data_IF_795336512135
#
_entry.id   IF_795336512135
#
_cell.length_a   1.000
_cell.length_b   1.000
_cell.length_c   1.000
_cell.angle_alpha   90.00
_cell.angle_beta   90.00
_cell.angle_gamma   90.00
#
_symmetry.space_group_name_H-M   'P 1'
#
loop_
_entity.id
_entity.type
_entity.pdbx_description
1 polymer ?
#
# COMPACT_ATOMS: atom_id res chain seq x y z
N UNK A 1 19.17 -4.17 20.85
CA UNK A 1 18.24 -3.93 19.84
C UNK A 1 17.65 -2.34 19.75
N UNK A 2 18.21 -2.34 18.57
CA UNK A 2 17.46 -1.29 18.23
C UNK A 2 16.03 -1.23 17.71
N UNK A 3 14.39 -0.46 18.58
CA UNK A 3 13.92 -0.49 17.89
C UNK A 3 13.54 0.55 17.05
N UNK A 4 13.12 0.08 15.99
CA UNK A 4 12.60 0.80 14.23
C UNK A 4 11.39 1.63 15.23
N UNK A 5 11.18 3.04 15.03
CA UNK A 5 10.28 3.86 15.04
C UNK A 5 9.21 3.15 14.08
N UNK A 6 8.11 3.62 14.54
CA UNK A 6 6.90 3.23 13.83
C UNK A 6 6.44 4.22 12.71
N UNK A 7 6.45 3.65 11.41
CA UNK A 7 6.39 4.79 10.38
C UNK A 7 5.04 4.94 9.88
N UNK A 8 4.26 6.46 9.98
CA UNK A 8 3.00 6.78 9.49
C UNK A 8 3.19 7.55 8.09
N UNK A 9 2.60 7.02 7.01
CA UNK A 9 2.23 7.93 5.58
C UNK A 9 1.96 6.70 4.54
N UNK A 10 1.78 7.32 3.46
CA UNK A 10 1.58 6.85 2.21
C UNK A 10 2.98 6.60 1.73
N UNK A 11 2.50 5.55 0.77
CA UNK A 11 3.85 4.74 0.30
C UNK A 11 2.86 4.25 -0.86
N UNK A 12 3.85 5.44 -1.99
CA UNK A 12 3.22 5.11 -3.59
C UNK A 12 3.79 3.90 -4.16
N UNK A 13 3.57 2.79 -4.49
CA UNK A 13 3.68 1.80 -4.82
C UNK A 13 3.78 1.15 -6.23
N UNK A 14 4.63 1.39 -7.43
CA UNK A 14 4.55 0.93 -8.41
C UNK A 14 4.30 -0.91 -8.79
N UNK A 15 3.09 -1.11 -8.68
CA UNK A 15 2.62 -2.61 -8.29
C UNK A 15 3.33 -3.10 -9.69
N UNK A 16 4.30 -4.46 -9.65
CA UNK A 16 4.39 -5.43 -10.56
C UNK A 16 3.47 -5.97 -11.34
N UNK A 17 3.34 -6.63 -12.16
CA UNK A 17 2.59 -7.88 -12.95
C UNK A 17 2.93 -9.23 -12.27
N UNK A 18 1.77 -9.61 -12.09
CA UNK A 18 1.85 -11.34 -11.30
C UNK A 18 1.50 -11.08 -9.69
N UNK A 19 1.55 -9.62 -9.45
CA UNK A 19 1.41 -9.31 -7.68
C UNK A 19 -0.43 -9.47 -8.01
N UNK A 20 -0.79 -9.92 -6.86
CA UNK A 20 -1.77 -9.15 -6.31
C UNK A 20 -1.82 -7.71 -5.38
N UNK A 21 -2.28 -7.22 -5.22
CA UNK A 21 -2.58 -5.89 -4.23
C UNK A 21 -2.18 -6.47 -2.79
N UNK A 22 -2.80 -7.57 -2.62
CA UNK A 22 -2.61 -7.92 -1.31
C UNK A 22 -0.88 -8.35 -0.91
N UNK A 23 -0.51 -8.82 -2.00
CA UNK A 23 1.27 -9.75 -1.87
C UNK A 23 2.20 -8.35 -1.80
N UNK A 24 1.71 -7.64 -2.47
CA UNK A 24 2.22 -6.13 -2.23
C UNK A 24 2.12 -5.56 -0.90
N UNK A 25 0.89 -5.71 0.12
CA UNK A 25 0.69 -5.19 1.22
C UNK A 25 1.49 -5.91 2.53
N UNK A 26 1.85 -7.50 1.82
CA UNK A 26 2.36 -8.42 2.86
C UNK A 26 3.56 -8.37 2.39
N UNK A 27 4.17 -7.73 1.58
CA UNK A 27 5.50 -7.44 1.33
C UNK A 27 5.59 -5.82 2.22
N UNK A 28 5.31 -4.77 2.22
CA UNK A 28 5.72 -3.73 2.82
C UNK A 28 5.26 -3.85 4.37
N UNK A 29 4.43 -5.01 4.90
CA UNK A 29 4.26 -5.76 6.35
C UNK A 29 5.50 -6.33 6.81
N UNK A 30 6.27 -7.18 5.93
CA UNK A 30 7.64 -7.69 6.09
C UNK A 30 8.89 -6.63 5.86
N UNK A 31 8.53 -5.90 5.11
CA UNK A 31 10.14 -4.63 4.74
C UNK A 31 10.03 -3.95 6.17
N UNK A 32 8.62 -3.51 6.69
CA UNK A 32 8.87 -2.47 7.91
C UNK A 32 8.57 -3.18 9.00
N UNK A 33 7.94 -4.20 9.19
CA UNK A 33 7.73 -4.78 10.50
C UNK A 33 6.66 -4.06 11.19
N UNK A 34 5.73 -4.10 10.19
CA UNK A 34 4.78 -3.43 10.69
C UNK A 34 3.04 -4.31 10.25
N UNK A 35 2.12 -4.27 11.33
CA UNK A 35 0.77 -5.19 10.78
C UNK A 35 0.06 -4.12 10.20
N UNK A 36 -0.17 -3.12 10.84
CA UNK A 36 -0.89 -1.88 10.52
C UNK A 36 -0.73 -1.36 9.15
N UNK A 37 -0.84 -1.96 8.01
CA UNK A 37 -0.85 -1.61 6.27
C UNK A 37 -1.88 -2.23 5.91
N UNK A 38 -2.50 -1.32 4.71
CA UNK A 38 -3.63 -1.34 3.30
C UNK A 38 -3.20 -0.41 2.20
N UNK A 39 -4.06 -1.47 1.13
CA UNK A 39 -4.09 -0.31 -0.08
C UNK A 39 -5.24 0.69 0.15
N UNK A 40 -5.15 1.24 -1.03
CA UNK A 40 -6.72 2.32 -1.18
C UNK A 40 -7.28 2.08 -2.06
N UNK A 41 -6.93 0.90 -3.34
CA UNK A 41 -7.55 0.39 -4.60
C UNK A 41 -7.20 -0.72 -4.16
N UNK A 42 -8.26 -1.84 -4.85
CA UNK A 42 -7.61 -3.00 -5.82
C UNK A 42 -6.63 -2.86 -7.20
N UNK A 43 -6.08 -3.03 -7.66
CA UNK A 43 -5.41 -3.45 -9.04
C UNK A 43 -5.21 -4.74 -8.91
N UNK A 44 -5.69 -5.26 -10.09
CA UNK A 44 -5.82 -6.91 -10.88
C UNK A 44 -4.56 -7.53 -10.84
N UNK A 45 -4.02 -8.84 -10.93
CA UNK A 45 -2.49 -9.05 -10.65
C UNK A 45 -2.24 -8.85 -12.02
N UNK A 46 -2.63 -9.16 -12.72
CA UNK A 46 -1.85 -8.26 -14.17
C UNK A 46 -2.00 -7.22 -14.51
N UNK A 47 -2.50 -6.19 -14.08
CA UNK A 47 -2.22 -4.67 -13.88
C UNK A 47 -1.13 -4.54 -13.53
N UNK A 48 -0.43 -3.21 -14.13
CA UNK A 48 1.14 -2.65 -13.03
C UNK A 48 0.53 -0.94 -12.96
N UNK A 49 1.76 0.05 -12.17
CA UNK A 49 1.05 0.82 -11.98
C UNK A 49 0.79 1.61 -10.48
N UNK A 50 0.02 2.25 -10.11
CA UNK A 50 0.22 3.23 -8.88
C UNK A 50 -0.66 2.67 -7.92
N UNK A 51 -0.24 1.96 -6.79
CA UNK A 51 -0.92 1.69 -5.95
C UNK A 51 -0.70 2.32 -4.60
N UNK A 52 -1.70 3.01 -4.21
CA UNK A 52 -1.05 3.33 -2.67
C UNK A 52 -0.94 2.46 -1.43
N UNK A 53 -0.21 2.53 -0.39
CA UNK A 53 -0.19 1.72 0.44
C UNK A 53 -0.18 2.58 1.61
N UNK A 54 -1.63 2.34 2.72
CA UNK A 54 -1.02 3.51 3.89
C UNK A 54 -0.39 2.55 5.10
N UNK A 55 0.24 3.15 5.59
CA UNK A 55 1.07 2.25 6.60
C UNK A 55 0.78 3.49 8.22
N UNK A 56 0.90 2.09 9.03
CA UNK A 56 0.54 2.77 10.33
C UNK A 56 -0.97 3.92 10.84
N UNK A 57 -0.62 4.82 11.70
CA UNK A 57 -1.88 5.78 11.27
C UNK A 57 -2.57 6.64 10.00
N UNK A 58 -1.90 6.31 8.72
CA UNK A 58 -2.35 7.08 7.63
C UNK A 58 -3.47 6.23 6.96
N UNK A 59 -3.38 4.66 7.58
CA UNK A 59 -4.71 3.65 7.40
C UNK A 59 -6.42 4.38 7.58
N UNK A 60 -6.17 5.60 8.44
CA UNK A 60 -7.61 6.00 8.42
C UNK A 60 -8.11 7.39 7.62
N UNK A 61 -6.89 7.88 6.73
CA UNK A 61 -7.28 8.10 5.59
C UNK A 61 -7.30 7.54 4.41
N UNK A 62 -7.21 5.67 4.04
CA UNK A 62 -7.79 5.13 2.89
C UNK A 62 -8.75 5.42 1.86
N UNK A 63 -9.92 5.84 2.80
CA UNK A 63 -11.14 5.91 2.28
C UNK A 63 -11.28 7.59 1.59
N UNK A 64 -10.84 8.21 1.80
CA UNK A 64 -10.70 9.48 0.80
C UNK A 64 -9.74 9.14 -0.37
N UNK A 65 -8.29 8.77 -0.10
CA UNK A 65 -7.77 8.11 -1.01
C UNK A 65 -8.22 6.90 -2.16
N UNK A 66 -9.03 6.25 -1.77
CA UNK A 66 -10.08 5.18 -2.17
C UNK A 66 -10.91 5.75 -3.46
N UNK A 67 -11.84 6.97 -2.97
CA UNK A 67 -12.63 7.72 -3.93
C UNK A 67 -11.75 8.71 -4.27
N UNK A 68 -10.19 9.13 -4.88
CA UNK A 68 -9.97 9.77 -5.86
C UNK A 68 -9.91 9.23 -7.24
N UNK A 69 -10.17 10.06 -8.16
CA UNK A 69 -10.35 10.12 -9.68
C UNK A 69 -8.88 9.19 -9.55
N UNK A 70 -9.24 8.28 -10.72
CA UNK A 70 -7.94 7.17 -11.67
C UNK A 70 -7.86 7.24 -12.85
N UNK A 71 -6.65 7.13 -13.36
CA UNK A 71 -6.36 6.83 -14.77
C UNK A 71 -6.03 5.99 -15.15
N UNK A 72 -6.16 4.98 -16.56
CA UNK A 72 -5.56 4.43 -16.88
C UNK A 72 -5.20 4.01 -18.21
N UNK A 73 -4.02 3.48 -18.79
CA UNK A 73 -3.76 3.85 -19.97
C UNK A 73 -4.40 2.29 -20.95
#
# INVERSE_FOLDING_TARGET
MQVRPEVHGVLNVDKPSGMTSHDVVDAVRRILGMRRVGHTGTLDPQATGVLPVCVGRATRIAQYLTQAEKEYV
#
